data_IF_674733505095
#
_entry.id   IF_674733505095
#
_cell.length_a   1.000
_cell.length_b   1.000
_cell.length_c   1.000
_cell.angle_alpha   90.00
_cell.angle_beta   90.00
_cell.angle_gamma   90.00
#
_symmetry.space_group_name_H-M   'P 1'
#
loop_
_entity.id
_entity.type
_entity.pdbx_description
1 polymer ?
#
# COMPACT_ATOMS: atom_id res chain seq x y z
N UNK A 1 3.96 10.99 15.91
CA UNK A 1 2.56 10.80 16.33
C UNK A 1 1.91 11.57 15.39
N UNK A 2 0.74 10.54 14.96
CA UNK A 2 -0.74 11.55 14.50
C UNK A 2 -1.64 12.24 15.43
N UNK A 3 -1.62 13.41 15.02
CA UNK A 3 -2.35 14.38 16.19
C UNK A 3 -3.83 14.55 15.55
N UNK A 4 -4.83 14.75 16.55
CA UNK A 4 -6.15 14.08 16.17
C UNK A 4 -6.83 15.12 14.77
N UNK A 5 -6.16 16.12 14.61
CA UNK A 5 -6.51 16.58 13.35
C UNK A 5 -5.72 16.00 12.04
N UNK A 6 -4.55 15.58 12.04
CA UNK A 6 -3.64 14.56 11.00
C UNK A 6 -4.92 13.27 10.74
N UNK A 7 -5.50 12.58 12.12
CA UNK A 7 -6.35 11.07 11.99
C UNK A 7 -7.59 11.93 11.31
N UNK A 8 -7.82 13.32 11.29
CA UNK A 8 -9.30 13.54 10.88
C UNK A 8 -9.03 13.88 9.25
N UNK A 9 -7.78 14.87 8.94
CA UNK A 9 -7.69 14.57 7.75
C UNK A 9 -7.29 13.24 7.06
N UNK A 10 -6.96 12.73 7.25
CA UNK A 10 -6.54 11.66 6.16
C UNK A 10 -8.31 10.19 6.30
N UNK A 11 -8.83 10.40 7.18
CA UNK A 11 -9.98 9.58 6.98
C UNK A 11 -10.69 10.40 6.20
N UNK A 12 -10.57 11.93 6.34
CA UNK A 12 -11.56 12.89 4.96
C UNK A 12 -11.01 12.49 3.87
N UNK A 13 -9.66 12.30 3.47
CA UNK A 13 -9.16 11.89 2.41
C UNK A 13 -9.54 10.79 1.73
N UNK A 14 -9.56 9.57 2.34
CA UNK A 14 -9.56 8.53 2.29
C UNK A 14 -11.25 7.79 2.12
N UNK A 15 -11.86 8.84 2.39
CA UNK A 15 -13.38 9.02 2.09
C UNK A 15 -13.32 9.26 0.88
N UNK A 16 -12.91 9.81 -0.20
CA UNK A 16 -13.00 10.97 -1.06
C UNK A 16 -12.48 9.86 -2.72
N UNK A 17 -11.73 8.40 -1.35
CA UNK A 17 -11.47 7.54 -2.75
C UNK A 17 -12.71 6.84 -3.16
N UNK A 18 -13.67 6.83 -2.55
CA UNK A 18 -15.03 6.26 -3.08
C UNK A 18 -15.42 5.00 -4.40
N UNK A 19 -14.28 4.01 -3.33
CA UNK A 19 -14.76 2.64 -4.61
C UNK A 19 -13.14 2.57 -5.15
N UNK A 20 -12.12 3.23 -5.60
CA UNK A 20 -11.04 3.61 -6.39
C UNK A 20 -9.74 2.91 -6.15
N UNK A 21 -10.19 1.74 -5.50
CA UNK A 21 -8.70 1.40 -4.43
C UNK A 21 -7.65 0.46 -5.19
N UNK A 22 -8.47 -0.04 -5.94
CA UNK A 22 -8.02 -1.36 -7.44
C UNK A 22 -7.25 0.03 -8.59
N UNK A 23 -7.34 1.05 -8.88
CA UNK A 23 -6.98 1.66 -9.77
C UNK A 23 -5.92 2.38 -9.15
N UNK A 24 -6.60 3.12 -8.00
CA UNK A 24 -5.64 4.13 -7.24
C UNK A 24 -3.84 3.36 -6.77
N UNK A 25 -4.26 2.14 -6.29
CA UNK A 25 -3.43 0.93 -5.90
C UNK A 25 -2.40 0.14 -7.14
N UNK A 26 -3.34 0.21 -8.47
CA UNK A 26 -2.19 -0.07 -9.65
C UNK A 26 -1.13 1.28 -9.93
N UNK A 27 -2.61 2.20 -10.28
CA UNK A 27 -1.02 3.22 -10.60
C UNK A 27 0.00 3.60 -9.77
N UNK A 28 -0.45 3.93 -8.37
CA UNK A 28 0.81 3.86 -7.54
C UNK A 28 2.08 2.98 -7.87
N UNK A 29 1.82 1.93 -7.74
CA UNK A 29 2.86 1.11 -7.91
C UNK A 29 3.42 0.96 -9.30
N UNK A 30 2.70 1.19 -10.59
CA UNK A 30 2.69 1.63 -11.92
C UNK A 30 3.73 2.52 -11.64
N UNK A 31 3.59 3.81 -11.07
CA UNK A 31 4.29 5.13 -10.54
C UNK A 31 5.69 5.03 -10.02
N UNK A 32 5.24 3.85 -9.06
CA UNK A 32 6.74 3.72 -8.41
C UNK A 32 8.00 3.11 -9.01
N UNK A 33 7.57 2.16 -9.69
CA UNK A 33 8.29 0.67 -10.86
C UNK A 33 8.90 1.83 -11.84
N UNK A 34 7.92 2.93 -12.72
CA UNK A 34 8.63 3.66 -13.16
C UNK A 34 9.73 4.83 -13.27
N UNK A 35 9.36 5.37 -12.00
CA UNK A 35 10.23 6.88 -11.45
C UNK A 35 11.27 6.06 -10.51
N UNK A 36 11.21 4.84 -10.10
CA UNK A 36 12.19 4.18 -9.14
C UNK A 36 12.38 2.71 -9.61
N UNK A 37 13.05 3.04 -10.88
CA UNK A 37 13.62 1.37 -11.25
C UNK A 37 14.06 0.32 -10.16
N UNK A 38 15.09 0.49 -9.46
CA UNK A 38 15.64 -0.81 -8.65
C UNK A 38 14.35 -1.10 -7.56
N UNK A 39 13.39 -0.42 -7.23
CA UNK A 39 12.25 -1.04 -6.58
C UNK A 39 12.21 -2.49 -7.45
N UNK A 40 12.13 -2.92 -8.88
CA UNK A 40 11.36 -4.17 -9.49
C UNK A 40 12.18 -4.94 -8.61
N UNK A 41 13.30 -4.69 -8.20
CA UNK A 41 13.98 -6.17 -7.91
C UNK A 41 13.69 -6.99 -6.78
N UNK A 42 12.17 -6.10 -6.46
CA UNK A 42 11.44 -6.95 -5.33
C UNK A 42 10.31 -7.97 -6.24
N UNK A 43 10.16 -7.33 -7.00
CA UNK A 43 9.08 -8.37 -8.01
C UNK A 43 9.36 -9.33 -9.33
N UNK A 44 10.62 -9.90 -9.15
CA UNK A 44 11.45 -10.39 -10.55
C UNK A 44 9.94 -11.47 -10.96
N UNK A 45 9.12 -11.89 -10.36
CA UNK A 45 8.05 -12.84 -10.69
C UNK A 45 6.50 -12.43 -11.11
N UNK A 46 6.44 -10.84 -11.32
CA UNK A 46 5.32 -10.01 -11.62
C UNK A 46 5.85 -9.94 -13.02
N UNK A 47 4.80 -10.04 -14.07
CA UNK A 47 4.47 -8.82 -14.97
C UNK A 47 4.40 -7.84 -14.51
N UNK A 48 5.50 -6.82 -15.01
CA UNK A 48 5.29 -5.38 -14.59
C UNK A 48 4.75 -4.40 -15.66
N UNK A 49 4.65 -4.82 -16.90
CA UNK A 49 3.45 -4.07 -17.80
C UNK A 49 2.48 -2.86 -17.44
N UNK A 50 2.24 -2.31 -17.75
CA UNK A 50 1.21 -1.47 -18.03
C UNK A 50 -0.18 -2.01 -17.93
N UNK A 51 -1.04 -2.01 -16.67
CA UNK A 51 -2.16 -2.27 -17.02
C UNK A 51 -2.00 -4.19 -16.38
N UNK A 52 -1.01 -4.82 -16.08
CA UNK A 52 -0.69 -6.46 -15.83
C UNK A 52 -2.00 -6.49 -14.90
N UNK A 53 -2.39 -7.49 -14.81
CA UNK A 53 -3.42 -7.89 -13.49
C UNK A 53 -2.82 -7.93 -12.02
N UNK A 54 -1.42 -8.97 -12.17
CA UNK A 54 -0.59 -9.09 -10.49
C UNK A 54 -0.01 -7.98 -10.41
N UNK A 55 -0.10 -6.22 -10.92
CA UNK A 55 0.19 -4.74 -10.66
C UNK A 55 -1.47 -4.68 -9.83
N UNK A 56 -2.27 -4.47 -10.53
CA UNK A 56 -4.00 -4.63 -10.20
C UNK A 56 -4.36 -5.21 -8.90
N UNK A 57 -3.97 -6.32 -8.87
CA UNK A 57 -4.24 -7.59 -7.58
C UNK A 57 -3.45 -6.75 -6.48
N UNK A 58 -1.99 -7.09 -7.05
CA UNK A 58 -0.98 -6.24 -5.61
C UNK A 58 -1.43 -5.05 -4.75
N UNK A 59 -1.56 -3.71 -5.86
CA UNK A 59 -2.47 -2.82 -6.09
C UNK A 59 -3.71 -2.84 -4.66
N UNK A 60 -4.65 -3.42 -5.22
CA UNK A 60 -5.60 -3.78 -4.09
C UNK A 60 -5.29 -4.01 -2.68
N UNK A 61 -4.36 -4.75 -2.93
CA UNK A 61 -4.07 -5.64 -1.57
C UNK A 61 -3.27 -4.52 -0.13
N UNK A 62 -2.41 -4.11 -0.85
CA UNK A 62 -1.80 -2.67 -0.88
C UNK A 62 -2.66 -1.60 -0.18
N UNK A 63 -3.46 -0.93 -1.07
CA UNK A 63 -4.48 -0.12 -0.40
C UNK A 63 -5.46 -0.46 0.37
N UNK A 64 -5.93 -1.98 0.46
CA UNK A 64 -6.53 -2.08 1.27
C UNK A 64 -6.18 -2.62 2.87
N UNK A 65 -4.74 -2.83 2.77
CA UNK A 65 -4.06 -2.86 4.24
C UNK A 65 -4.20 -0.88 4.86
N UNK A 66 -4.03 -0.18 3.68
CA UNK A 66 -3.69 0.99 4.24
C UNK A 66 -5.29 1.47 4.93
N UNK A 67 -6.38 0.87 4.52
CA UNK A 67 -7.98 1.34 4.90
C UNK A 67 -7.81 0.38 6.23
N UNK A 68 -7.32 -0.65 6.41
CA UNK A 68 -7.47 -1.26 7.76
C UNK A 68 -6.54 -0.59 8.32
N UNK A 69 -5.31 0.43 7.87
CA UNK A 69 -4.66 1.32 9.05
C UNK A 69 -5.50 2.58 9.78
N UNK A 70 -5.89 2.80 8.15
CA UNK A 70 -6.83 4.13 8.77
C UNK A 70 -7.84 4.13 10.16
N UNK A 71 -8.59 2.57 9.72
CA UNK A 71 -10.00 2.13 10.57
C UNK A 71 -9.12 1.95 12.30
N UNK A 72 -7.62 2.11 12.07
CA UNK A 72 -6.79 1.40 13.53
C UNK A 72 -5.81 2.63 13.69
N UNK A 73 -5.96 3.29 13.55
CA UNK A 73 -5.09 4.67 13.76
C UNK A 73 -4.49 4.59 14.60
N UNK A 74 -4.93 4.59 15.95
CA UNK A 74 -4.65 4.51 17.40
C UNK A 74 -3.55 3.41 17.98
N UNK A 75 -4.03 2.23 17.28
CA UNK A 75 -3.12 1.08 17.29
C UNK A 75 -2.45 0.04 15.65
N UNK A 76 -2.11 1.25 15.17
CA UNK A 76 -1.40 0.15 13.87
C UNK A 76 -0.31 -0.64 13.71
N UNK A 77 0.22 -0.61 15.32
CA UNK A 77 1.70 -1.87 15.20
C UNK A 77 0.86 -3.33 15.46
N UNK A 78 -0.35 -3.36 16.26
CA UNK A 78 -1.67 -4.50 15.92
C UNK A 78 -2.14 -5.09 15.09
N UNK A 79 -2.41 -3.44 14.58
CA UNK A 79 -3.39 -3.79 13.60
C UNK A 79 -2.48 -4.33 11.82
N UNK A 80 -1.43 -4.09 11.82
CA UNK A 80 -0.51 -4.38 11.06
C UNK A 80 0.78 -5.37 11.03
N UNK A 81 0.71 -6.00 12.41
CA UNK A 81 1.59 -6.42 12.99
C UNK A 81 2.25 -7.88 11.75
N UNK A 82 0.91 -8.38 11.11
CA UNK A 82 1.03 -9.53 10.04
C UNK A 82 1.93 -9.24 8.96
N UNK A 83 1.93 -8.08 8.67
CA UNK A 83 2.45 -7.31 7.44
C UNK A 83 3.66 -6.80 7.90
N UNK A 84 4.02 -6.25 8.74
CA UNK A 84 5.48 -6.02 9.39
C UNK A 84 6.30 -6.95 9.57
N UNK A 85 5.61 -8.19 10.03
CA UNK A 85 6.23 -9.53 10.36
C UNK A 85 6.52 -10.14 8.69
N UNK A 86 5.71 -9.60 7.85
CA UNK A 86 5.96 -10.46 6.46
C UNK A 86 6.98 -9.36 5.70
N UNK A 87 6.96 -8.07 5.61
CA UNK A 87 8.40 -7.67 5.40
C UNK A 87 9.60 -7.44 5.87
N UNK A 88 9.89 -7.57 7.20
CA UNK A 88 10.49 -7.65 7.58
C UNK A 88 11.66 -9.16 7.73
N UNK A 89 10.74 -10.23 8.03
CA UNK A 89 11.58 -11.06 8.06
C UNK A 89 11.26 -11.87 6.39
N UNK A 90 10.42 -12.27 5.63
CA UNK A 90 10.17 -13.14 4.58
C UNK A 90 11.06 -12.04 3.69
N UNK A 91 9.62 -11.02 3.52
CA UNK A 91 10.00 -10.54 1.99
C UNK A 91 11.64 -9.26 2.02
N UNK A 92 11.95 -8.78 3.48
CA UNK A 92 13.43 -8.50 3.50
C UNK A 92 13.58 -6.92 2.36
N UNK A 93 12.45 -6.40 2.33
CA UNK A 93 12.35 -5.01 1.98
C UNK A 93 13.48 -3.53 2.70
N UNK A 94 14.21 -3.48 1.90
CA UNK A 94 15.13 -2.63 2.52
C UNK A 94 14.34 -1.33 2.76
N UNK A 95 14.10 -0.57 4.20
CA UNK A 95 13.64 0.21 4.83
C UNK A 95 13.35 1.63 4.40
#
# INVERSE_FOLDING_TARGET
>A
MLTAEDKKLIQQVWGKLGGAEEEVGAETLWRMFTAYPPTKTYFPHFDLSQGSDQIRGHGKKVVAALGTAIKNMDNLSQALSELSNLHAYNLRVDP
#
